data_IF_707893096592
#
_entry.id   IF_707893096592
#
_cell.length_a   1.000
_cell.length_b   1.000
_cell.length_c   1.000
_cell.angle_alpha   90.00
_cell.angle_beta   90.00
_cell.angle_gamma   90.00
#
_symmetry.space_group_name_H-M   'P 1'
#
loop_
_entity.id
_entity.type
_entity.pdbx_description
1 polymer ?
#
# COMPACT_ATOMS: atom_id res chain seq x y z
N UNK A 1 7.96 29.51 7.34
CA UNK A 1 8.64 28.38 7.41
C UNK A 1 8.56 27.07 7.26
N UNK A 2 7.52 26.55 6.22
CA UNK A 2 6.93 25.13 6.51
C UNK A 2 7.59 24.30 4.61
N UNK A 3 7.92 25.35 4.00
CA UNK A 3 8.02 24.34 2.88
C UNK A 3 9.63 23.62 2.64
N UNK A 4 10.76 23.98 3.51
CA UNK A 4 11.63 22.87 3.75
C UNK A 4 11.21 21.59 4.72
N UNK A 5 9.99 21.50 5.39
CA UNK A 5 10.19 19.85 6.07
C UNK A 5 9.34 19.08 5.05
N UNK A 6 8.37 20.32 4.60
CA UNK A 6 7.62 19.29 3.24
C UNK A 6 8.60 18.76 2.26
N UNK A 7 9.24 19.47 1.59
CA UNK A 7 10.69 19.40 0.74
C UNK A 7 10.94 17.92 0.60
N UNK A 8 11.56 18.14 2.10
CA UNK A 8 12.60 16.49 2.45
C UNK A 8 11.81 15.60 2.61
N UNK A 9 10.38 15.86 3.49
CA UNK A 9 9.44 14.53 3.64
C UNK A 9 9.05 14.42 2.22
N UNK A 10 8.50 14.57 1.29
CA UNK A 10 8.62 14.21 -0.16
C UNK A 10 9.34 13.39 -0.93
N UNK A 11 10.85 14.00 -0.69
CA UNK A 11 12.02 13.42 -1.51
C UNK A 11 12.83 12.20 -0.04
N UNK A 12 12.66 12.19 0.51
CA UNK A 12 12.00 10.84 1.37
C UNK A 12 10.94 9.56 0.85
N UNK A 13 10.12 10.24 0.36
CA UNK A 13 8.99 9.05 0.47
C UNK A 13 9.09 8.47 -1.03
N UNK A 14 9.97 9.49 -1.85
CA UNK A 14 9.71 8.92 -3.59
C UNK A 14 10.95 8.14 -3.30
N UNK A 15 12.46 8.62 -2.37
CA UNK A 15 13.40 7.48 -2.81
C UNK A 15 13.05 6.54 -1.74
N UNK A 16 12.15 6.28 -0.64
CA UNK A 16 11.36 5.10 0.19
C UNK A 16 10.98 4.24 -0.62
N UNK A 17 10.42 4.90 -1.90
CA UNK A 17 9.49 3.72 -2.45
C UNK A 17 10.40 2.97 -3.44
N UNK A 18 11.11 3.91 -4.01
CA UNK A 18 12.67 3.21 -4.96
C UNK A 18 13.33 2.33 -4.34
N UNK A 19 13.19 1.92 -3.31
CA UNK A 19 14.44 1.19 -2.29
C UNK A 19 13.23 -0.06 -2.08
N UNK A 20 12.04 0.61 -1.93
CA UNK A 20 10.59 -0.71 -1.68
C UNK A 20 11.03 -1.42 -3.12
N UNK A 21 10.99 -0.74 -4.55
CA UNK A 21 10.95 -1.51 -5.68
C UNK A 21 12.06 -2.24 -6.19
N UNK A 22 13.03 -1.69 -5.46
CA UNK A 22 14.78 -2.73 -5.94
C UNK A 22 14.60 -3.82 -4.90
N UNK A 23 14.00 -3.56 -3.80
CA UNK A 23 13.78 -4.55 -2.86
C UNK A 23 12.89 -6.05 -3.14
N UNK A 24 12.09 -5.40 -4.21
CA UNK A 24 10.83 -6.69 -4.46
C UNK A 24 11.71 -7.57 -6.08
N UNK A 25 12.26 -5.84 -6.52
CA UNK A 25 13.51 -7.28 -8.02
C UNK A 25 14.72 -7.36 -7.37
N UNK A 26 14.98 -7.74 -6.36
CA UNK A 26 15.69 -8.80 -5.89
C UNK A 26 15.34 -10.06 -5.37
N UNK A 27 14.48 -9.61 -4.47
CA UNK A 27 13.82 -10.76 -3.60
C UNK A 27 11.93 -10.53 -4.07
N UNK A 28 11.50 -11.21 -5.47
CA UNK A 28 10.16 -10.97 -5.62
C UNK A 28 9.09 -11.94 -4.54
N UNK A 29 9.74 -12.38 -2.71
CA UNK A 29 8.66 -12.97 -2.29
C UNK A 29 8.74 -12.12 -0.85
N UNK A 30 9.82 -10.58 -0.65
CA UNK A 30 10.11 -10.14 0.64
C UNK A 30 8.46 -9.11 0.88
N UNK A 31 7.97 -9.65 1.82
CA UNK A 31 6.65 -9.58 2.03
C UNK A 31 6.85 -8.39 3.04
N UNK A 32 7.54 -7.69 3.83
CA UNK A 32 7.58 -6.90 4.28
C UNK A 32 7.35 -5.54 3.35
N UNK A 33 8.42 -5.53 2.04
CA UNK A 33 8.08 -4.37 0.95
C UNK A 33 7.20 -3.98 0.81
N UNK A 34 6.48 -5.05 0.54
CA UNK A 34 4.83 -5.19 -0.02
C UNK A 34 3.81 -4.66 1.15
N UNK A 35 4.06 -5.03 2.56
CA UNK A 35 3.58 -4.24 3.67
C UNK A 35 3.54 -2.57 3.93
N UNK A 36 5.05 -2.27 3.35
CA UNK A 36 5.54 -1.33 3.20
C UNK A 36 4.77 0.00 2.05
N UNK A 37 4.79 -0.69 0.74
CA UNK A 37 4.21 0.11 -0.15
C UNK A 37 2.50 -0.15 0.40
N UNK A 38 2.08 -1.12 0.52
CA UNK A 38 0.45 -0.77 1.17
C UNK A 38 0.61 0.10 2.08
N UNK A 39 1.42 0.73 3.04
CA UNK A 39 0.88 1.36 3.89
C UNK A 39 1.33 2.57 3.02
N UNK A 40 2.15 3.06 2.24
CA UNK A 40 2.50 4.01 1.35
C UNK A 40 1.21 4.62 0.86
N UNK A 41 0.80 4.07 0.02
CA UNK A 41 0.00 4.08 -1.12
C UNK A 41 -1.72 4.48 -0.58
N UNK A 42 -1.80 3.41 0.57
CA UNK A 42 -2.94 4.18 1.80
C UNK A 42 -2.75 5.55 2.08
N UNK A 43 -1.57 5.73 2.50
CA UNK A 43 -1.27 7.21 3.31
C UNK A 43 -1.87 8.51 1.98
N UNK A 44 -1.33 7.61 0.65
CA UNK A 44 -1.42 8.41 -0.79
C UNK A 44 -2.94 8.66 -1.52
N UNK A 45 -3.91 7.80 -0.58
CA UNK A 45 -5.07 7.65 -1.22
C UNK A 45 -5.31 6.83 -2.35
N UNK A 46 -4.29 6.15 -2.81
CA UNK A 46 -4.35 5.00 -4.36
C UNK A 46 -4.76 3.79 -3.58
N UNK A 47 -5.91 3.72 -3.24
CA UNK A 47 -6.64 2.23 -2.60
C UNK A 47 -6.46 1.55 -3.81
N UNK A 48 -6.45 1.33 -4.59
CA UNK A 48 -5.91 0.68 -5.98
C UNK A 48 -4.90 0.15 -5.67
N UNK A 49 -3.41 0.35 -5.38
CA UNK A 49 -1.87 0.40 -5.56
C UNK A 49 -2.09 -0.70 -3.88
N UNK A 50 -2.50 0.11 -3.05
CA UNK A 50 -2.83 -0.15 -1.66
C UNK A 50 -3.26 -1.59 -1.22
N UNK A 51 -4.18 -1.87 -2.22
CA UNK A 51 -4.94 -3.08 -2.12
C UNK A 51 -3.97 -4.22 -2.90
N UNK A 52 -3.32 -4.14 -3.75
CA UNK A 52 -2.39 -4.71 -4.82
C UNK A 52 -1.19 -5.38 -3.72
N UNK A 53 -0.60 -3.90 -3.05
CA UNK A 53 0.66 -4.25 -2.11
C UNK A 53 -0.03 -4.94 -1.21
N UNK A 54 -1.00 -4.87 -0.13
CA UNK A 54 -1.30 -5.87 0.75
C UNK A 54 -1.91 -7.34 0.32
N UNK A 55 -2.37 -7.60 -0.67
CA UNK A 55 -2.60 -8.98 -1.87
C UNK A 55 -1.31 -9.71 -1.76
N UNK A 56 -0.32 -8.79 -2.02
CA UNK A 56 0.99 -9.30 -2.26
C UNK A 56 1.78 -9.36 -0.99
N UNK A 57 1.27 -8.79 0.04
CA UNK A 57 2.16 -9.16 1.13
C UNK A 57 1.48 -10.25 1.89
N UNK A 58 0.14 -10.51 2.11
CA UNK A 58 -0.47 -11.69 2.09
C UNK A 58 -0.12 -12.67 1.79
N UNK A 59 -0.04 -12.52 -0.07
CA UNK A 59 0.80 -13.99 -0.58
C UNK A 59 1.96 -14.17 -0.07
N UNK A 60 3.04 -13.79 0.41
CA UNK A 60 4.42 -14.02 0.44
C UNK A 60 4.62 -14.39 1.75
N UNK A 61 3.93 -13.61 3.25
CA UNK A 61 4.14 -13.45 4.58
C UNK A 61 4.10 -14.96 4.85
N UNK A 62 4.65 -15.17 5.91
CA UNK A 62 4.65 -16.67 6.47
C UNK A 62 3.54 -16.56 7.40
N UNK A 63 2.76 -17.57 7.04
CA UNK A 63 1.68 -17.66 8.20
C UNK A 63 1.07 -17.33 9.64
N UNK A 64 3.19 -17.22 10.11
CA UNK A 64 2.45 -16.90 11.48
C UNK A 64 3.14 -15.36 11.68
N UNK A 65 2.77 -14.84 10.76
CA UNK A 65 2.91 -13.65 10.65
C UNK A 65 1.90 -12.52 10.98
N UNK A 66 2.00 -12.08 12.19
CA UNK A 66 0.88 -11.48 12.86
C UNK A 66 -0.02 -10.34 12.18
N UNK A 67 0.96 -10.51 11.03
CA UNK A 67 0.29 -8.80 10.85
C UNK A 67 -0.73 -9.46 9.17
N UNK A 68 -0.98 -11.05 9.36
CA UNK A 68 -1.70 -11.39 7.93
C UNK A 68 -3.08 -11.01 8.28
N UNK A 69 -3.44 -11.64 9.44
CA UNK A 69 -4.87 -11.29 9.94
C UNK A 69 -5.34 -9.93 10.14
N UNK A 70 -4.39 -9.31 10.65
CA UNK A 70 -4.54 -7.47 10.17
C UNK A 70 -4.60 -7.10 9.39
N UNK A 71 -3.96 -7.44 8.55
CA UNK A 71 -4.04 -7.17 6.44
C UNK A 71 -5.12 -7.45 6.27
N UNK A 72 -5.65 -8.97 6.47
CA UNK A 72 -6.76 -9.86 5.87
C UNK A 72 -7.76 -8.98 6.30
N UNK A 73 -7.74 -8.77 7.38
CA UNK A 73 -9.45 -7.49 7.69
C UNK A 73 -9.70 -6.21 6.94
N UNK A 74 -8.06 -5.61 6.72
CA UNK A 74 -8.05 -4.24 6.54
C UNK A 74 -8.74 -4.39 5.34
N UNK A 75 -7.91 -5.38 4.39
CA UNK A 75 -8.21 -5.95 2.65
C UNK A 75 -9.50 -5.95 2.26
N UNK A 76 -10.72 -6.33 3.50
CA UNK A 76 -12.10 -6.34 3.23
C UNK A 76 -12.27 -4.77 2.90
N UNK A 77 -11.68 -3.82 3.74
CA UNK A 77 -12.38 -2.80 3.96
C UNK A 77 -12.15 -1.97 2.66
N UNK A 78 -11.04 -2.09 2.32
CA UNK A 78 -9.71 -1.81 1.10
C UNK A 78 -11.09 -1.46 -0.16
N UNK A 79 -11.49 -3.04 -0.33
CA UNK A 79 -12.05 -3.81 -0.75
C UNK A 79 -13.93 -3.07 -1.19
N UNK A 80 -14.43 -3.17 -0.20
CA UNK A 80 -15.60 -2.20 0.29
C UNK A 80 -15.73 -0.88 -0.46
N UNK A 81 -14.24 0.12 0.05
CA UNK A 81 -14.42 1.50 -0.55
C UNK A 81 -14.06 1.66 -1.80
N UNK A 82 -13.25 0.64 -2.51
CA UNK A 82 -12.93 0.56 -3.74
C UNK A 82 -14.18 0.56 -4.87
N UNK A 83 -15.02 -0.79 -4.11
CA UNK A 83 -16.68 -0.63 -5.01
C UNK A 83 -17.56 0.36 -4.37
N UNK A 84 -17.21 1.22 -3.24
CA UNK A 84 -18.29 2.08 -2.95
C UNK A 84 -18.40 3.31 -3.91
N UNK A 85 -16.66 3.37 -3.93
CA UNK A 85 -15.84 4.57 -5.28
C UNK A 85 -16.18 4.58 -6.71
N UNK A 86 -16.42 3.21 -6.97
CA UNK A 86 -16.41 2.70 -8.37
C UNK A 86 -18.52 3.25 -8.70
N UNK A 87 -18.85 2.27 -7.54
CA UNK A 87 -20.70 2.59 -7.64
C UNK A 87 -20.96 4.12 -7.56
N UNK A 88 -20.26 5.27 -6.87
CA UNK A 88 -20.33 6.46 -6.72
C UNK A 88 -20.27 7.08 -8.44
N UNK A 89 -19.42 6.66 -8.92
CA UNK A 89 -18.64 7.21 -10.40
C UNK A 89 -20.22 7.08 -11.30
N UNK A 90 -20.44 5.65 -10.91
CA UNK A 90 -21.64 5.23 -12.08
C UNK A 90 -23.01 6.06 -11.99
N UNK A 91 -23.35 6.86 -10.78
CA UNK A 91 -24.75 7.20 -9.84
C UNK A 91 -24.49 8.42 -11.19
N UNK A 92 -23.18 9.42 -11.62
CA UNK A 92 -23.13 10.33 -12.56
C UNK A 92 -23.39 10.61 -13.77
N UNK A 93 -23.52 9.10 -14.34
CA UNK A 93 -23.59 8.81 -15.90
C UNK A 93 -25.54 8.84 -16.46
#
# INVERSE_FOLDING_TARGET
MNLGVTLIKKDMVDDGLKELEKAIELNPQYADAYYELGSFFEKAQDVTKARGAYESFVKYASKDDERVERISKHLVEIKEREDAEKKGEQVYQ
#
